data_IF_501426179981
#
_entry.id   IF_501426179981
#
_cell.length_a   1.000
_cell.length_b   1.000
_cell.length_c   1.000
_cell.angle_alpha   90.00
_cell.angle_beta   90.00
_cell.angle_gamma   90.00
#
_symmetry.space_group_name_H-M   'P 1'
#
loop_
_entity.id
_entity.type
_entity.pdbx_description
1 polymer ?
#
# COMPACT_ATOMS: atom_id res chain seq x y z
N UNK A 1 -12.34 -10.84 -8.40
CA UNK A 1 -10.25 -10.66 -7.37
C UNK A 1 -10.10 -12.76 -7.59
N UNK A 2 -8.70 -12.55 -8.18
CA UNK A 2 -8.10 -13.35 -7.74
C UNK A 2 -7.37 -13.70 -6.47
N UNK A 3 -6.92 -15.20 -5.90
CA UNK A 3 -6.51 -15.21 -4.90
C UNK A 3 -5.14 -14.66 -4.75
N UNK A 4 -4.30 -14.73 -6.05
CA UNK A 4 -2.87 -13.96 -6.18
C UNK A 4 -2.87 -12.86 -5.49
N UNK A 5 -4.03 -11.48 -6.12
CA UNK A 5 -3.48 -10.21 -5.71
C UNK A 5 -3.35 -10.05 -4.35
N UNK A 6 -2.34 -9.29 -3.96
CA UNK A 6 -1.67 -9.01 -2.73
C UNK A 6 -3.60 -7.94 -1.53
N UNK A 7 -3.36 -7.65 -0.46
CA UNK A 7 -4.32 -7.22 0.16
C UNK A 7 -5.38 -5.51 -0.15
N UNK A 8 -3.93 -4.92 -0.69
CA UNK A 8 -3.65 -3.68 -1.37
C UNK A 8 -4.70 -3.54 -2.43
N UNK A 9 -4.19 -4.23 -3.51
CA UNK A 9 -4.73 -4.38 -4.88
C UNK A 9 -6.31 -5.27 -4.77
N UNK A 10 -6.53 -6.26 -4.01
CA UNK A 10 -8.00 -6.55 -3.60
C UNK A 10 -8.66 -5.09 -3.16
N UNK A 11 -7.98 -4.23 -2.54
CA UNK A 11 -8.92 -3.39 -1.39
C UNK A 11 -9.25 -2.41 -2.63
N UNK A 12 -8.25 -1.95 -3.38
CA UNK A 12 -8.61 -1.30 -4.53
C UNK A 12 -9.31 -1.05 -5.62
N UNK A 13 -9.16 -2.61 -5.93
CA UNK A 13 -10.71 -3.13 -6.89
C UNK A 13 -11.90 -3.25 -5.92
N UNK A 14 -12.01 -3.46 -5.27
CA UNK A 14 -13.69 -3.75 -4.19
C UNK A 14 -13.88 -2.27 -4.08
N UNK A 15 -12.98 -1.43 -3.66
CA UNK A 15 -12.81 0.31 -3.01
C UNK A 15 -13.69 0.81 -4.56
N UNK A 16 -13.05 0.59 -5.72
CA UNK A 16 -13.24 1.64 -7.16
C UNK A 16 -14.57 0.99 -7.33
N UNK A 17 -15.15 -0.68 -7.36
CA UNK A 17 -15.89 -0.99 -7.80
C UNK A 17 -16.85 -0.14 -7.09
N UNK A 18 -17.04 -0.48 -5.95
CA UNK A 18 -18.25 -0.01 -4.65
C UNK A 18 -18.82 1.77 -4.65
N UNK A 19 -17.89 2.10 -5.48
CA UNK A 19 -17.95 3.72 -5.29
C UNK A 19 -17.84 4.39 -6.44
N UNK A 20 -17.21 4.28 -7.96
CA UNK A 20 -17.48 4.42 -8.88
C UNK A 20 -18.92 4.58 -9.73
N UNK A 21 -19.85 3.78 -9.67
CA UNK A 21 -20.83 3.97 -9.90
C UNK A 21 -21.88 5.16 -9.45
N UNK A 22 -21.18 5.64 -7.70
CA UNK A 22 -21.68 5.96 -7.12
C UNK A 22 -21.58 7.68 -7.42
N UNK A 23 -19.98 7.87 -7.75
CA UNK A 23 -19.19 9.20 -8.38
C UNK A 23 -19.55 9.57 -9.63
N UNK A 24 -20.01 8.69 -10.23
CA UNK A 24 -19.80 8.84 -12.27
C UNK A 24 -21.09 8.07 -12.43
N UNK A 25 -22.60 9.14 -12.19
CA UNK A 25 -23.37 8.54 -12.85
C UNK A 25 -23.75 8.63 -14.35
N UNK A 26 -22.98 9.42 -14.95
CA UNK A 26 -23.02 9.70 -16.39
C UNK A 26 -22.31 8.80 -16.77
N UNK A 27 -21.07 7.26 -16.10
CA UNK A 27 -20.71 6.71 -16.69
C UNK A 27 -21.29 5.27 -16.74
N UNK A 28 -21.70 4.25 -17.41
CA UNK A 28 -22.05 2.66 -17.19
C UNK A 28 -21.13 2.10 -17.19
N UNK A 29 -21.05 1.29 -15.78
CA UNK A 29 -19.78 0.58 -15.27
C UNK A 29 -20.39 -1.42 -15.65
N UNK A 30 -19.44 -1.82 -16.50
CA UNK A 30 -19.37 -3.27 -16.40
C UNK A 30 -18.28 -4.12 -15.57
N UNK A 31 -18.73 -4.44 -14.85
CA UNK A 31 -17.54 -5.22 -14.14
C UNK A 31 -16.91 -6.76 -14.86
N UNK A 32 -15.65 -7.36 -14.97
CA UNK A 32 -15.65 -8.69 -14.60
C UNK A 32 -14.74 -9.14 -13.75
N UNK A 33 -15.09 -10.61 -13.43
CA UNK A 33 -14.45 -11.07 -12.01
C UNK A 33 -14.19 -12.86 -12.91
N UNK A 34 -13.42 -12.76 -13.46
CA UNK A 34 -13.15 -13.94 -14.34
C UNK A 34 -11.13 -14.29 -13.61
N UNK A 35 -11.53 -15.94 -13.42
CA UNK A 35 -10.14 -16.59 -13.97
C UNK A 35 -9.12 -16.55 -12.84
N UNK A 36 -8.42 -17.42 -12.79
CA UNK A 36 -6.64 -17.09 -12.31
C UNK A 36 -6.12 -16.51 -12.95
N UNK A 37 -5.17 -15.74 -12.60
CA UNK A 37 -4.43 -14.89 -13.29
C UNK A 37 -3.12 -15.50 -14.21
N UNK A 38 -3.10 -15.49 -15.42
CA UNK A 38 -2.14 -15.88 -16.68
C UNK A 38 -3.12 -17.54 -16.93
N UNK A 39 -4.36 -17.23 -16.29
CA UNK A 39 -5.02 -18.97 -16.76
C UNK A 39 -5.98 -18.40 -18.38
N UNK A 40 -6.06 -20.00 -18.96
CA UNK A 40 -6.55 -19.58 -20.08
C UNK A 40 -7.99 -18.99 -20.13
N UNK A 41 -8.98 -18.98 -19.03
CA UNK A 41 -10.29 -17.95 -18.84
C UNK A 41 -9.35 -15.99 -18.90
N UNK A 42 -8.33 -15.75 -18.64
CA UNK A 42 -8.03 -14.61 -17.91
C UNK A 42 -7.73 -14.34 -19.69
N UNK A 43 -6.90 -14.65 -20.44
CA UNK A 43 -5.92 -14.74 -21.11
C UNK A 43 -6.81 -14.63 -22.87
N UNK A 44 -7.86 -15.33 -23.03
CA UNK A 44 -8.77 -15.53 -24.13
C UNK A 44 -10.24 -15.54 -23.89
N UNK A 45 -10.80 -15.54 -22.76
CA UNK A 45 -12.22 -15.92 -22.53
C UNK A 45 -12.73 -14.29 -21.89
N UNK A 46 -11.98 -14.15 -21.14
CA UNK A 46 -11.96 -12.35 -20.67
C UNK A 46 -12.16 -11.48 -21.86
N UNK A 47 -11.12 -11.53 -22.89
CA UNK A 47 -11.14 -10.79 -24.06
C UNK A 47 -12.46 -10.51 -24.55
N UNK A 48 -12.74 -11.91 -24.64
CA UNK A 48 -14.10 -11.86 -26.38
C UNK A 48 -15.32 -11.34 -25.14
N UNK A 49 -15.55 -11.62 -24.05
CA UNK A 49 -16.44 -11.23 -23.15
C UNK A 49 -16.74 -9.89 -23.07
N UNK A 50 -15.10 -9.04 -22.43
CA UNK A 50 -15.08 -7.66 -22.74
C UNK A 50 -15.26 -7.04 -23.76
N UNK A 51 -15.05 -7.57 -25.39
CA UNK A 51 -15.45 -7.23 -26.62
C UNK A 51 -16.97 -7.13 -26.73
N UNK A 52 -18.12 -7.79 -26.50
CA UNK A 52 -19.04 -8.16 -26.62
C UNK A 52 -20.02 -7.01 -26.11
N UNK A 53 -19.45 -6.91 -24.78
CA UNK A 53 -20.17 -5.50 -24.12
C UNK A 53 -19.84 -4.16 -24.78
N UNK A 54 -18.53 -4.13 -25.84
CA UNK A 54 -18.31 -3.03 -26.58
C UNK A 54 -18.16 -1.38 -25.58
N UNK A 55 -17.09 -1.60 -24.93
CA UNK A 55 -16.81 -0.82 -23.99
C UNK A 55 -16.01 0.25 -24.73
N UNK A 56 -16.29 1.58 -24.30
CA UNK A 56 -15.42 2.88 -25.02
C UNK A 56 -13.97 2.54 -24.13
N UNK A 57 -14.07 1.99 -23.13
CA UNK A 57 -12.61 2.03 -22.35
C UNK A 57 -12.63 0.95 -21.30
N UNK A 58 -11.50 -0.15 -21.26
CA UNK A 58 -11.28 -1.00 -20.45
C UNK A 58 -10.35 -0.82 -19.20
N UNK A 59 -10.28 -1.01 -18.08
CA UNK A 59 -9.50 -0.62 -17.22
C UNK A 59 -8.98 -1.81 -16.14
N UNK A 60 -7.76 -2.19 -16.47
CA UNK A 60 -7.20 -3.04 -15.40
C UNK A 60 -6.90 -2.97 -14.68
N UNK A 61 -7.21 -2.57 -13.23
CA UNK A 61 -6.90 -2.89 -11.72
C UNK A 61 -5.72 -3.03 -11.65
N UNK A 62 -4.96 -4.15 -12.15
CA UNK A 62 -3.57 -4.07 -11.46
C UNK A 62 -2.99 -4.43 -12.75
N UNK A 63 -1.63 -4.76 -12.84
CA UNK A 63 -0.57 -5.47 -13.94
C UNK A 63 -0.88 -6.75 -14.24
N UNK A 64 -1.72 -7.42 -13.75
CA UNK A 64 -2.63 -8.77 -14.67
C UNK A 64 -3.15 -8.28 -15.95
N UNK A 65 -3.00 -8.35 -16.93
CA UNK A 65 -3.83 -7.44 -18.27
C UNK A 65 -3.49 -9.05 -19.20
N UNK A 66 -4.59 -9.16 -19.54
CA UNK A 66 -4.59 -10.46 -21.28
C UNK A 66 -3.47 -9.79 -22.23
N UNK A 67 -3.08 -10.54 -22.99
CA UNK A 67 -2.16 -10.18 -24.15
C UNK A 67 -2.92 -9.48 -25.15
N UNK A 68 -4.37 -9.54 -25.58
CA UNK A 68 -5.21 -8.79 -26.48
C UNK A 68 -5.86 -8.93 -25.73
N UNK A 69 -5.96 -7.57 -24.63
CA UNK A 69 -7.21 -7.29 -24.58
C UNK A 69 -8.03 -5.77 -25.11
N UNK A 70 -9.35 -5.96 -25.44
CA UNK A 70 -9.52 -4.98 -25.92
C UNK A 70 -9.37 -3.14 -25.66
N UNK A 71 -9.18 -2.59 -26.50
CA UNK A 71 -8.62 -1.15 -27.53
C UNK A 71 -9.54 -0.26 -26.88
N UNK A 72 -9.77 1.09 -26.30
CA UNK A 72 -8.77 1.01 -25.43
C UNK A 72 -8.77 1.08 -24.17
N UNK A 73 -7.54 1.20 -23.83
CA UNK A 73 -7.67 0.42 -22.07
C UNK A 73 -6.57 1.50 -20.88
N UNK A 74 -6.91 1.31 -19.90
CA UNK A 74 -5.67 1.57 -19.01
C UNK A 74 -5.41 0.72 -18.36
N UNK A 75 -4.01 0.56 -17.93
CA UNK A 75 -4.20 -0.32 -16.73
C UNK A 75 -3.46 -0.01 -15.16
N UNK A 76 -3.77 0.21 -14.21
CA UNK A 76 -3.43 0.20 -13.00
C UNK A 76 -1.59 -0.46 -12.38
N UNK A 77 -0.85 0.37 -12.36
CA UNK A 77 0.35 -0.07 -11.58
C UNK A 77 0.95 0.29 -10.47
N UNK A 78 0.96 -0.52 -9.50
CA UNK A 78 0.85 -0.25 -7.89
C UNK A 78 2.69 0.20 -7.49
N UNK A 79 3.11 -0.92 -8.18
CA UNK A 79 4.44 -1.09 -7.81
C UNK A 79 5.33 -1.61 -8.36
N UNK A 80 6.60 -1.72 -8.94
CA UNK A 80 7.82 -2.26 -9.48
C UNK A 80 8.90 -3.15 -8.53
N UNK A 81 8.15 -2.99 -7.10
CA UNK A 81 9.13 -4.09 -6.19
C UNK A 81 9.81 -5.11 -6.94
N UNK A 82 9.11 -6.05 -7.36
CA UNK A 82 9.64 -7.43 -8.10
C UNK A 82 10.90 -6.91 -8.99
N UNK A 83 10.85 -5.18 -9.28
CA UNK A 83 12.13 -5.18 -10.24
C UNK A 83 13.13 -4.47 -9.94
N UNK A 84 12.64 -3.82 -8.97
CA UNK A 84 13.64 -3.50 -7.89
C UNK A 84 14.67 -3.85 -6.71
N UNK A 85 13.91 -5.15 -6.25
CA UNK A 85 14.25 -6.13 -5.51
C UNK A 85 14.40 -7.73 -6.11
N UNK A 86 14.87 -8.02 -7.31
CA UNK A 86 14.51 -9.08 -7.71
C UNK A 86 15.47 -10.00 -7.36
N UNK A 87 16.32 -9.98 -6.24
CA UNK A 87 16.68 -10.90 -5.38
C UNK A 87 15.80 -11.74 -4.31
N UNK A 88 14.98 -11.08 -4.44
CA UNK A 88 13.45 -11.22 -3.01
C UNK A 88 12.67 -11.90 -3.59
N UNK A 89 12.40 -12.30 -5.59
CA UNK A 89 11.67 -12.66 -5.94
C UNK A 89 12.05 -14.08 -7.20
N UNK A 90 11.43 -15.29 -7.34
CA UNK A 90 11.44 -16.00 -8.26
C UNK A 90 12.20 -15.78 -9.62
N UNK A 91 13.38 -15.66 -10.18
CA UNK A 91 13.77 -15.59 -11.24
C UNK A 91 12.70 -15.38 -12.70
N UNK A 92 12.13 -16.25 -12.60
CA UNK A 92 11.09 -15.74 -14.04
C UNK A 92 10.40 -14.30 -13.93
N UNK A 93 10.01 -14.15 -12.77
CA UNK A 93 9.21 -12.49 -12.73
C UNK A 93 9.74 -11.57 -12.70
N UNK A 94 11.12 -11.29 -13.49
CA UNK A 94 12.03 -10.07 -14.02
C UNK A 94 11.47 -10.19 -15.61
N UNK A 95 11.91 -11.51 -15.86
CA UNK A 95 11.55 -11.34 -17.57
C UNK A 95 10.41 -11.17 -18.16
N UNK A 96 9.01 -11.64 -16.98
CA UNK A 96 7.37 -11.10 -17.05
C UNK A 96 7.12 -9.95 -16.99
N UNK A 97 8.29 -8.93 -16.06
CA UNK A 97 7.88 -7.89 -16.16
C UNK A 97 8.54 -7.04 -17.34
N UNK A 98 9.54 -7.30 -17.80
CA UNK A 98 10.23 -6.60 -18.51
C UNK A 98 9.87 -6.62 -20.24
N UNK A 99 8.90 -7.99 -20.37
CA UNK A 99 8.26 -8.43 -21.69
C UNK A 99 6.73 -8.22 -21.39
N UNK A 100 6.21 -8.98 -20.68
CA UNK A 100 4.49 -8.89 -20.56
C UNK A 100 3.89 -7.21 -19.86
N UNK A 101 4.32 -7.13 -18.88
CA UNK A 101 3.70 -5.90 -17.97
C UNK A 101 4.24 -4.33 -19.34
N UNK A 102 5.48 -4.66 -19.86
CA UNK A 102 6.17 -3.52 -20.42
C UNK A 102 5.08 -3.33 -21.48
N UNK A 103 4.52 -4.57 -22.59
CA UNK A 103 4.27 -4.48 -23.68
C UNK A 103 2.53 -4.18 -23.19
N UNK A 104 2.09 -4.61 -22.30
CA UNK A 104 0.47 -4.00 -21.88
C UNK A 104 0.98 -2.76 -21.63
N UNK A 105 2.01 -2.13 -20.86
CA UNK A 105 1.92 -0.32 -20.50
C UNK A 105 2.42 0.19 -22.19
N UNK A 106 2.95 -0.46 -22.98
CA UNK A 106 3.26 0.33 -24.08
C UNK A 106 2.22 0.61 -25.00
N UNK A 107 0.90 -0.70 -25.13
CA UNK A 107 -0.09 -0.32 -25.44
C UNK A 107 -1.28 -0.06 -25.04
N UNK A 108 -1.11 0.87 -23.52
CA UNK A 108 -2.26 1.01 -22.82
C UNK A 108 -2.78 2.43 -23.58
N UNK A 109 -3.25 2.88 -23.17
CA UNK A 109 -4.11 4.03 -23.47
C UNK A 109 -3.10 5.46 -22.60
N UNK A 110 -3.30 4.97 -21.37
CA UNK A 110 -2.96 5.55 -19.95
C UNK A 110 -2.59 4.58 -19.23
N UNK A 111 -1.63 5.27 -17.82
CA UNK A 111 -1.21 4.44 -16.78
C UNK A 111 -1.51 5.39 -15.90
N UNK A 112 -2.58 4.49 -14.66
CA UNK A 112 -2.59 4.73 -13.39
C UNK A 112 -1.42 4.24 -12.75
N UNK A 113 -1.12 5.19 -11.53
CA UNK A 113 -0.47 4.82 -10.58
C UNK A 113 -0.62 5.29 -9.24
N UNK A 114 -0.15 4.84 -8.05
CA UNK A 114 -0.47 5.35 -6.54
C UNK A 114 0.04 6.48 -6.16
N UNK A 115 1.60 6.54 -6.55
CA UNK A 115 2.41 7.24 -6.20
C UNK A 115 3.52 8.35 -7.36
N UNK A 116 4.13 9.35 -7.13
CA UNK A 116 4.95 10.36 -7.83
C UNK A 116 6.11 8.92 -7.97
N UNK A 117 6.63 8.54 -6.55
CA UNK A 117 8.08 7.09 -7.45
C UNK A 117 7.70 5.80 -8.28
N UNK A 118 6.61 5.91 -8.15
CA UNK A 118 6.32 4.78 -9.22
C UNK A 118 6.52 5.07 -10.26
N UNK A 119 6.00 6.37 -10.59
CA UNK A 119 6.14 7.09 -12.44
C UNK A 119 7.71 6.78 -12.48
N UNK A 120 8.37 7.48 -11.80
CA UNK A 120 10.03 7.66 -12.33
C UNK A 120 10.11 5.88 -12.30
N UNK A 121 9.99 4.83 -11.74
CA UNK A 121 9.86 3.54 -11.46
C UNK A 121 9.44 2.70 -13.02
N UNK A 122 8.13 3.47 -13.21
CA UNK A 122 7.80 2.71 -14.71
C UNK A 122 8.99 3.66 -15.66
N UNK A 123 9.00 4.62 -15.52
CA UNK A 123 10.07 5.08 -16.70
C UNK A 123 11.49 4.39 -16.87
N UNK A 124 12.24 3.60 -15.81
CA UNK A 124 13.14 3.43 -15.35
C UNK A 124 13.35 2.32 -15.46
N UNK A 125 12.52 0.96 -15.17
CA UNK A 125 12.19 -0.28 -15.50
C UNK A 125 11.82 -0.74 -16.81
N UNK A 126 10.80 0.25 -17.60
CA UNK A 126 9.85 -0.25 -18.59
C UNK A 126 9.40 0.47 -19.56
N UNK A 127 10.59 1.94 -19.82
CA UNK A 127 10.44 2.92 -20.61
C UNK A 127 8.97 3.64 -21.16
N UNK A 128 8.20 3.72 -19.97
CA UNK A 128 7.38 4.57 -20.08
C UNK A 128 7.38 5.51 -19.94
N UNK A 129 6.49 6.35 -20.87
CA UNK A 129 7.28 7.97 -20.72
C UNK A 129 6.28 8.59 -20.07
N UNK A 130 6.82 9.58 -18.63
CA UNK A 130 5.62 9.83 -17.65
C UNK A 130 4.33 10.50 -17.81
N UNK A 131 4.54 11.34 -19.31
CA UNK A 131 3.29 12.01 -19.62
C UNK A 131 2.23 11.18 -19.98
N UNK A 132 1.64 9.92 -20.11
CA UNK A 132 0.95 8.55 -19.90
C UNK A 132 0.70 8.13 -18.69
N UNK A 133 1.29 8.95 -17.87
CA UNK A 133 1.05 8.44 -16.29
C UNK A 133 0.56 9.53 -15.30
N UNK A 134 -0.90 8.66 -15.03
CA UNK A 134 -1.67 9.47 -13.93
C UNK A 134 -1.62 9.39 -12.36
N UNK A 135 -1.18 9.98 -11.89
CA UNK A 135 -0.85 9.49 -10.31
C UNK A 135 -2.19 9.75 -9.76
N UNK A 136 -3.05 9.10 -9.02
CA UNK A 136 -3.89 9.23 -7.86
C UNK A 136 -4.26 8.21 -7.00
N UNK A 137 -3.70 8.77 -5.70
CA UNK A 137 -3.24 8.38 -4.41
C UNK A 137 -4.92 7.42 -4.24
N UNK A 138 -4.30 6.38 -3.37
CA UNK A 138 -5.23 5.57 -2.82
C UNK A 138 -5.68 6.49 -1.36
N UNK A 139 -6.83 5.46 -0.90
CA UNK A 139 -7.63 6.11 0.16
C UNK A 139 -7.34 5.12 1.45
N UNK A 140 -7.38 5.15 3.00
CA UNK A 140 -7.78 4.76 3.99
C UNK A 140 -9.22 3.94 3.73
N UNK A 141 -9.15 2.93 4.57
CA UNK A 141 -10.54 2.84 4.59
C UNK A 141 -11.40 3.64 5.41
N UNK A 142 -12.57 3.56 5.55
CA UNK A 142 -13.59 4.97 6.10
C UNK A 142 -13.42 4.56 7.56
N UNK A 143 -13.28 3.08 7.79
CA UNK A 143 -13.19 3.19 9.49
C UNK A 143 -12.32 3.67 10.22
N UNK A 144 -11.04 4.37 9.82
CA UNK A 144 -9.91 4.79 10.14
C UNK A 144 -10.08 6.29 10.61
N UNK A 145 -11.50 6.82 10.27
CA UNK A 145 -11.67 8.30 9.69
C UNK A 145 -12.84 8.25 10.70
N UNK A 146 -13.12 7.44 11.43
CA UNK A 146 -14.62 7.30 12.75
C UNK A 146 -14.24 7.45 13.92
N UNK A 147 -15.10 7.57 15.16
CA UNK A 147 -14.84 7.10 16.32
C UNK A 147 -14.17 6.15 16.37
N UNK A 148 -12.90 6.45 16.96
CA UNK A 148 -12.27 4.87 17.40
C UNK A 148 -12.19 4.55 18.90
N UNK A 149 -12.28 3.47 19.71
CA UNK A 149 -11.81 3.32 20.81
C UNK A 149 -10.39 3.18 20.74
N UNK A 150 -9.87 3.09 21.25
CA UNK A 150 -8.41 2.67 21.23
C UNK A 150 -8.11 1.47 22.17
N UNK A 151 -7.15 0.90 21.60
CA UNK A 151 -7.06 -0.70 22.56
C UNK A 151 -6.07 -0.70 23.29
N UNK A 152 -6.25 -0.48 24.93
CA UNK A 152 -5.28 0.02 25.82
C UNK A 152 -4.97 -1.37 26.81
N UNK A 153 -3.76 -2.13 26.11
CA UNK A 153 -2.95 -2.88 27.30
C UNK A 153 -2.61 -2.73 28.43
N UNK A 154 -2.05 -3.15 29.46
CA UNK A 154 -1.13 -2.93 30.69
C UNK A 154 -0.32 -2.15 30.47
N UNK A 155 0.94 -2.75 28.96
CA UNK A 155 1.68 -2.03 28.91
C UNK A 155 1.65 -1.58 27.54
N UNK A 156 1.97 0.24 27.58
CA UNK A 156 2.36 0.85 26.08
C UNK A 156 3.16 0.06 25.13
N UNK A 157 2.54 -0.18 23.77
CA UNK A 157 3.56 -0.47 22.73
C UNK A 157 3.67 0.14 21.70
N UNK A 158 4.37 -0.21 20.48
CA UNK A 158 4.74 0.06 19.19
C UNK A 158 4.12 -1.26 18.00
N UNK A 159 3.63 -0.84 17.23
CA UNK A 159 3.43 -1.83 15.93
C UNK A 159 3.65 -1.97 14.83
N UNK A 160 3.68 -2.78 14.51
CA UNK A 160 3.81 -3.13 13.05
C UNK A 160 2.84 -3.76 12.20
N UNK A 161 2.23 -2.80 11.03
CA UNK A 161 1.54 -3.81 10.25
C UNK A 161 1.66 -4.22 8.54
N UNK A 162 1.27 -4.99 8.21
CA UNK A 162 1.84 -5.64 6.95
C UNK A 162 2.23 -6.92 6.73
N UNK A 163 2.66 -7.39 5.52
CA UNK A 163 3.12 -9.06 5.38
C UNK A 163 4.87 -9.03 6.40
N UNK A 164 5.48 -10.27 5.95
CA UNK A 164 6.72 -10.44 6.28
C UNK A 164 7.39 -10.70 5.09
N UNK A 165 7.70 -10.30 3.58
CA UNK A 165 8.10 -10.16 3.12
C UNK A 165 9.31 -9.36 3.26
N UNK A 166 10.77 -10.26 2.38
CA UNK A 166 11.96 -9.64 2.76
C UNK A 166 12.30 -8.36 2.87
N UNK A 167 11.64 -8.13 1.56
CA UNK A 167 11.61 -6.28 1.50
C UNK A 167 10.82 -5.30 2.30
N UNK A 168 9.98 -5.74 3.32
CA UNK A 168 9.54 -5.16 4.41
C UNK A 168 10.34 -5.06 5.64
N UNK A 169 11.56 -5.61 5.84
CA UNK A 169 12.98 -5.58 6.70
C UNK A 169 12.51 -5.30 7.99
N UNK A 170 11.95 -6.63 8.52
CA UNK A 170 11.62 -7.09 9.99
C UNK A 170 13.07 -6.93 10.69
N UNK A 171 13.90 -7.80 10.04
CA UNK A 171 14.96 -7.78 10.85
C UNK A 171 15.85 -6.37 11.71
N UNK A 172 15.47 -4.58 10.62
CA UNK A 172 15.70 -3.64 11.02
C UNK A 172 14.31 -3.47 12.22
N UNK A 173 13.18 -4.04 12.38
CA UNK A 173 11.93 -3.33 13.35
C UNK A 173 12.65 -3.91 14.88
N UNK A 174 12.95 -5.46 14.37
CA UNK A 174 12.96 -6.27 15.24
C UNK A 174 14.57 -5.80 16.63
N UNK A 175 15.67 -5.26 15.70
CA UNK A 175 16.70 -5.33 16.34
C UNK A 175 16.55 -3.74 16.97
N UNK A 176 15.66 -2.33 16.39
CA UNK A 176 15.34 -1.40 16.81
C UNK A 176 14.69 -1.40 18.29
N UNK A 177 13.49 -1.94 18.13
CA UNK A 177 12.95 -2.65 19.42
C UNK A 177 13.91 -2.89 20.68
N UNK A 178 14.27 -4.09 20.08
CA UNK A 178 15.18 -4.63 21.15
C UNK A 178 16.36 -4.37 21.86
N UNK A 179 16.78 -2.96 21.44
CA UNK A 179 17.67 -2.15 21.38
C UNK A 179 17.45 -0.96 21.85
N UNK A 180 16.37 -1.03 22.45
CA UNK A 180 15.40 0.78 22.94
C UNK A 180 15.89 0.38 24.78
N UNK A 181 16.14 2.06 25.23
CA UNK A 181 16.55 1.60 26.90
C UNK A 181 16.06 1.08 27.49
N UNK A 182 16.19 0.38 28.50
CA UNK A 182 15.87 -0.53 29.45
C UNK A 182 14.68 -0.27 30.02
N UNK A 183 14.51 1.44 30.68
CA UNK A 183 13.51 2.36 31.13
C UNK A 183 12.21 2.25 30.47
N UNK A 184 12.69 2.12 29.09
CA UNK A 184 11.15 2.42 28.07
C UNK A 184 10.54 0.68 28.08
N UNK A 185 9.66 0.23 29.08
CA UNK A 185 8.92 -1.43 28.77
C UNK A 185 7.84 -1.17 27.83
N UNK A 186 8.28 -1.38 26.27
CA UNK A 186 7.47 -1.47 25.33
C UNK A 186 6.87 -2.61 24.41
N UNK A 187 5.72 -3.02 24.45
CA UNK A 187 5.38 -4.29 23.86
C UNK A 187 5.74 -4.19 22.51
N UNK A 188 6.03 -5.03 20.91
CA UNK A 188 5.57 -4.96 19.85
C UNK A 188 4.56 -5.83 19.54
N UNK A 189 3.38 -4.91 18.97
CA UNK A 189 3.06 -5.73 18.60
C UNK A 189 2.81 -5.86 16.59
N UNK A 190 2.64 -7.35 16.48
CA UNK A 190 3.15 -7.28 14.76
C UNK A 190 2.17 -8.18 14.25
N UNK A 191 1.10 -7.61 13.05
CA UNK A 191 0.21 -8.16 12.34
C UNK A 191 0.90 -9.19 10.85
N UNK A 192 0.01 -10.26 10.90
CA UNK A 192 0.59 -11.62 9.85
C UNK A 192 0.57 -12.77 10.59
N UNK A 193 0.62 -13.51 9.54
CA UNK A 193 0.14 -15.52 9.97
C UNK A 193 1.57 -15.72 10.74
N UNK A 194 2.96 -14.83 11.08
CA UNK A 194 3.81 -15.34 11.41
C UNK A 194 3.66 -15.31 12.97
N UNK A 195 4.26 -16.81 13.90
CA UNK A 195 4.07 -16.72 15.28
C UNK A 195 5.22 -16.06 15.97
N UNK A 196 6.26 -15.90 15.15
CA UNK A 196 7.52 -15.09 15.66
C UNK A 196 8.30 -16.29 16.33
N UNK A 197 8.00 -17.54 16.60
CA UNK A 197 8.67 -18.29 18.01
C UNK A 197 10.35 -18.23 18.01
N UNK A 198 11.13 -18.46 16.99
CA UNK A 198 12.80 -18.35 17.49
C UNK A 198 12.89 -16.61 17.70
N UNK A 199 12.35 -15.45 17.15
CA UNK A 199 12.58 -14.36 17.72
C UNK A 199 12.02 -14.13 18.75
N UNK A 200 10.99 -14.36 19.47
CA UNK A 200 10.74 -14.67 20.82
C UNK A 200 11.78 -15.08 22.02
N UNK A 201 12.19 -16.35 21.23
CA UNK A 201 13.75 -16.80 21.97
C UNK A 201 15.19 -16.07 21.73
N UNK A 202 14.80 -15.67 20.67
CA UNK A 202 16.11 -14.57 21.14
C UNK A 202 15.83 -13.54 21.65
N UNK A 203 14.99 -12.82 21.53
CA UNK A 203 15.12 -11.45 22.29
C UNK A 203 14.07 -11.96 24.10
N UNK A 204 13.94 -13.09 24.47
CA UNK A 204 13.82 -13.21 25.34
C UNK A 204 14.05 -12.59 26.70
N UNK A 205 15.37 -11.41 26.85
CA UNK A 205 15.34 -10.78 27.66
C UNK A 205 15.60 -9.36 27.43
N UNK A 206 14.70 -8.98 26.53
CA UNK A 206 14.52 -7.44 26.39
C UNK A 206 12.91 -7.28 27.42
N UNK A 207 12.97 -6.03 27.72
CA UNK A 207 12.18 -5.48 28.41
C UNK A 207 10.78 -5.28 28.08
N UNK A 208 9.80 -6.01 27.30
CA UNK A 208 9.33 -6.24 26.22
C UNK A 208 8.82 -7.64 25.88
N UNK A 209 7.71 -7.61 25.23
CA UNK A 209 7.08 -8.85 24.35
C UNK A 209 6.53 -8.65 23.45
N UNK A 210 7.17 -9.60 22.28
CA UNK A 210 6.94 -9.29 21.18
C UNK A 210 5.12 -10.48 20.65
N UNK A 211 4.17 -9.52 20.33
CA UNK A 211 2.64 -10.00 20.38
C UNK A 211 2.34 -10.50 18.74
N UNK A 212 1.96 -11.46 18.24
CA UNK A 212 1.66 -11.88 17.30
C UNK A 212 0.27 -11.58 17.34
N UNK A 213 -0.46 -10.85 15.95
CA UNK A 213 -2.05 -10.57 15.85
C UNK A 213 -2.38 -11.41 15.45
N UNK A 214 -1.73 -11.95 14.34
CA UNK A 214 -2.08 -12.88 13.06
C UNK A 214 -2.89 -11.61 12.44
N UNK A 215 -3.88 -12.13 11.91
CA UNK A 215 -4.80 -11.09 10.60
C UNK A 215 -5.61 -10.69 11.37
N UNK A 216 -5.90 -9.26 11.18
CA UNK A 216 -6.47 -8.88 12.18
C UNK A 216 -7.70 -8.22 11.31
N UNK A 217 -8.99 -7.97 11.38
CA UNK A 217 -9.90 -7.43 10.89
C UNK A 217 -10.11 -5.77 10.68
N UNK A 218 -10.26 -4.69 10.05
CA UNK A 218 -10.09 -3.83 9.99
C UNK A 218 -10.42 -2.63 10.89
N UNK A 219 -11.39 -2.52 11.58
CA UNK A 219 -12.04 -1.82 12.92
C UNK A 219 -11.01 -2.26 13.87
N UNK A 220 -11.05 -3.33 14.27
CA UNK A 220 -9.64 -4.13 15.20
C UNK A 220 -8.20 -3.22 15.05
N UNK A 221 -8.02 -3.44 13.64
CA UNK A 221 -6.48 -2.68 13.28
C UNK A 221 -6.46 -1.27 13.64
N UNK A 222 -7.75 -0.45 13.50
CA UNK A 222 -7.80 0.57 14.06
C UNK A 222 -7.57 1.16 15.34
N UNK A 223 -8.27 0.51 16.21
CA UNK A 223 -8.12 -0.08 17.70
C UNK A 223 -6.92 -0.11 18.43
N UNK A 224 -6.06 -1.07 17.50
CA UNK A 224 -4.78 -1.35 17.33
C UNK A 224 -3.90 0.02 16.89
N UNK A 225 -3.85 0.88 16.17
CA UNK A 225 -3.35 2.05 15.66
C UNK A 225 -3.45 2.72 16.94
N UNK A 226 -5.04 3.53 16.97
CA UNK A 226 -5.12 4.41 18.07
C UNK A 226 -4.64 3.80 19.48
N UNK A 227 -4.21 2.80 19.62
CA UNK A 227 -3.74 2.63 21.49
C UNK A 227 -2.04 2.90 21.19
N UNK A 228 -1.76 2.67 19.79
CA UNK A 228 -0.29 2.27 19.79
C UNK A 228 0.43 3.46 20.18
N UNK A 229 2.09 3.72 20.63
CA UNK A 229 2.78 4.83 20.75
C UNK A 229 3.07 4.97 19.47
N UNK A 230 3.51 4.05 18.37
CA UNK A 230 3.89 4.71 16.92
C UNK A 230 3.73 3.27 16.30
N UNK A 231 3.64 3.45 14.85
CA UNK A 231 3.61 2.43 14.24
C UNK A 231 4.91 2.66 13.37
N UNK A 232 5.69 1.36 13.21
CA UNK A 232 7.09 1.87 12.65
C UNK A 232 7.05 0.48 11.50
N UNK A 233 7.71 1.12 10.38
CA UNK A 233 7.42 0.91 9.12
C UNK A 233 8.83 0.49 8.33
N UNK A 234 10.05 -0.40 8.70
CA UNK A 234 11.12 -0.46 8.20
C UNK A 234 11.27 -0.91 6.79
N UNK A 235 9.95 -0.94 5.90
CA UNK A 235 10.08 -1.50 4.48
C UNK A 235 11.13 -0.92 3.86
N UNK A 236 12.07 -1.65 2.96
CA UNK A 236 12.84 -1.09 1.99
C UNK A 236 12.18 -0.37 0.76
N UNK A 237 10.52 -0.47 0.58
CA UNK A 237 10.25 0.20 -0.53
C UNK A 237 8.66 -0.42 -0.19
N UNK A 238 7.77 1.09 -0.85
CA UNK A 238 5.95 0.76 -0.61
C UNK A 238 5.78 1.06 -2.21
N UNK A 239 5.04 0.68 -2.75
CA UNK A 239 3.98 1.14 -3.87
C UNK A 239 3.42 2.74 -3.12
N UNK A 240 2.53 2.59 -2.28
CA UNK A 240 1.94 3.33 -1.44
C UNK A 240 1.96 3.49 0.01
N UNK A 241 1.89 2.35 0.56
CA UNK A 241 2.11 2.22 1.90
C UNK A 241 0.82 2.64 2.74
N UNK A 242 -0.22 2.27 2.22
CA UNK A 242 -1.46 2.18 3.58
C UNK A 242 -1.31 1.98 4.65
N UNK A 243 -0.51 0.93 5.29
CA UNK A 243 -0.62 0.99 6.94
C UNK A 243 -0.16 2.31 7.49
N UNK A 244 1.15 2.95 6.97
CA UNK A 244 1.09 4.89 7.09
C UNK A 244 -0.08 5.61 7.18
N UNK A 245 -1.06 5.31 5.61
CA UNK A 245 -1.92 6.17 5.83
C UNK A 245 -2.90 5.96 6.94
N UNK A 246 -3.42 4.84 7.28
CA UNK A 246 -4.00 4.24 8.35
C UNK A 246 -3.80 4.48 9.73
N UNK A 247 -2.43 4.42 10.24
CA UNK A 247 -2.13 5.34 11.43
C UNK A 247 -2.19 6.51 11.60
N UNK A 248 -1.73 7.09 10.50
CA UNK A 248 -1.90 8.69 10.32
C UNK A 248 -3.56 9.04 10.80
N UNK A 249 -4.31 8.30 9.82
CA UNK A 249 -5.51 8.99 9.56
C UNK A 249 -6.06 8.39 11.15
N UNK A 250 -6.01 7.52 11.81
CA UNK A 250 -6.55 7.37 13.21
C UNK A 250 -5.81 8.12 14.48
N UNK A 251 -4.30 8.67 14.26
CA UNK A 251 -3.60 9.41 15.25
C UNK A 251 -2.64 8.43 15.66
N UNK A 252 -2.04 8.01 14.99
CA UNK A 252 -1.07 6.77 15.75
C UNK A 252 0.62 7.54 14.83
N UNK A 253 1.56 7.98 15.60
CA UNK A 253 2.68 8.92 14.83
C UNK A 253 3.46 7.91 14.24
N UNK A 254 4.04 7.74 12.96
CA UNK A 254 4.45 7.06 12.25
C UNK A 254 6.41 7.17 12.22
N UNK A 255 6.98 6.16 12.21
CA UNK A 255 8.30 6.17 11.86
C UNK A 255 8.99 5.22 10.85
N UNK A 256 9.30 5.22 9.85
CA UNK A 256 9.14 4.83 8.62
C UNK A 256 10.62 4.77 7.68
N UNK A 257 11.42 3.90 7.30
CA UNK A 257 12.16 3.74 6.23
C UNK A 257 11.99 4.94 4.89
N UNK A 258 13.08 5.82 4.90
CA UNK A 258 12.84 7.20 4.25
C UNK A 258 11.89 6.74 2.49
N UNK A 259 12.62 5.15 2.33
CA UNK A 259 12.46 4.62 0.91
C UNK A 259 10.80 4.56 0.96
N UNK A 260 10.39 4.09 1.78
CA UNK A 260 8.83 3.52 1.92
C UNK A 260 7.64 4.70 2.25
N UNK A 261 8.39 5.47 2.76
CA UNK A 261 7.25 6.91 2.92
C UNK A 261 6.78 7.49 1.31
N UNK A 262 5.13 7.03 1.61
CA UNK A 262 4.71 7.68 0.11
C UNK A 262 4.81 9.53 0.19
N UNK A 263 4.94 9.98 -1.24
CA UNK A 263 5.06 11.35 -1.19
C UNK A 263 3.76 11.90 -0.46
N UNK A 264 2.79 11.37 -0.82
CA UNK A 264 1.33 12.20 0.51
C UNK A 264 1.31 12.09 1.78
N UNK A 265 2.74 11.56 2.14
CA UNK A 265 3.30 11.81 3.96
C UNK A 265 4.35 12.30 4.43
N UNK A 266 5.42 12.47 3.55
CA UNK A 266 6.29 12.82 3.40
C UNK A 266 6.98 14.02 4.58
N UNK A 267 6.11 14.77 4.88
CA UNK A 267 6.51 15.59 5.82
C UNK A 267 5.32 15.28 7.52
N UNK A 268 4.97 14.39 7.47
CA UNK A 268 3.75 13.49 8.48
C UNK A 268 4.90 12.49 9.39
N UNK A 269 6.15 12.28 8.80
CA UNK A 269 6.21 10.74 9.17
C UNK A 269 7.72 11.45 9.68
N UNK A 270 8.14 10.61 11.11
CA UNK A 270 9.50 10.61 11.17
C UNK A 270 10.67 9.55 10.04
N UNK A 271 11.88 9.60 9.90
CA UNK A 271 12.13 8.68 8.92
C UNK A 271 13.65 8.43 9.23
N UNK A 272 14.09 7.38 8.91
CA UNK A 272 15.54 6.58 9.05
C UNK A 272 15.97 6.45 7.64
N UNK A 273 17.36 5.73 7.57
CA UNK A 273 17.80 5.05 6.39
C UNK A 273 17.59 3.74 6.00
N UNK A 274 17.89 3.13 5.20
CA UNK A 274 17.48 1.05 4.76
C UNK A 274 18.51 1.22 6.16
N UNK A 275 17.95 0.00 6.40
CA UNK A 275 18.72 -0.77 7.03
C UNK A 275 19.36 0.08 8.80
N UNK A 276 19.27 1.10 9.15
CA UNK A 276 19.78 1.70 10.00
C UNK A 276 18.92 1.75 11.52
N UNK A 277 19.68 0.71 11.98
CA UNK A 277 18.79 0.32 13.36
C UNK A 277 18.97 1.47 14.30
N UNK A 278 20.51 2.25 14.38
CA UNK A 278 20.52 2.95 15.31
C UNK A 278 19.72 4.17 15.46
N UNK A 279 19.53 4.89 13.55
CA UNK A 279 19.18 5.98 13.59
C UNK A 279 17.71 5.75 14.03
N UNK A 280 16.63 4.59 13.22
CA UNK A 280 15.35 4.04 14.16
C UNK A 280 15.22 3.86 15.55
N UNK A 281 16.24 3.29 16.30
CA UNK A 281 15.84 3.53 17.75
C UNK A 281 16.12 5.13 18.34
N UNK A 282 17.28 5.56 17.70
CA UNK A 282 16.51 7.53 18.04
C UNK A 282 15.35 8.15 18.26
N UNK A 283 15.15 7.87 17.05
CA UNK A 283 13.87 8.67 16.62
C UNK A 283 12.66 8.05 17.20
N UNK A 284 12.81 6.46 17.89
CA UNK A 284 11.65 5.76 18.79
C UNK A 284 11.86 6.36 19.67
N UNK A 285 13.14 6.19 20.70
CA UNK A 285 13.42 7.13 22.28
C UNK A 285 12.60 8.40 22.16
N UNK A 286 13.15 9.05 20.99
CA UNK A 286 12.71 10.47 21.26
C UNK A 286 11.20 10.22 21.13
N UNK A 287 10.45 10.05 20.40
CA UNK A 287 9.23 9.48 20.15
C UNK A 287 8.29 9.49 21.63
N UNK A 288 8.97 8.26 22.13
CA UNK A 288 8.26 7.56 22.65
C UNK A 288 8.34 8.64 24.40
N UNK A 289 9.27 9.42 24.03
CA UNK A 289 9.69 10.01 25.53
C UNK A 289 9.35 11.69 25.69
N UNK A 290 8.98 12.19 24.37
CA UNK A 290 9.05 13.55 24.31
C UNK A 290 7.34 13.18 23.48
N UNK A 291 6.23 13.94 24.34
CA UNK A 291 4.69 14.07 23.75
C UNK A 291 4.60 15.46 23.47
N UNK A 292 5.23 16.02 22.74
CA UNK A 292 5.48 17.34 21.94
C UNK A 292 5.75 17.23 20.58
N UNK A 293 6.65 15.88 20.27
CA UNK A 293 7.34 15.18 18.92
C UNK A 293 6.11 14.44 18.34
N UNK A 294 5.40 13.65 19.67
CA UNK A 294 4.00 13.14 19.42
C UNK A 294 2.94 13.12 18.71
N UNK A 295 2.42 14.49 19.72
CA UNK A 295 1.26 15.46 19.58
C UNK A 295 1.63 16.26 17.97
N UNK A 296 2.73 16.20 17.41
CA UNK A 296 2.84 17.10 16.10
C UNK A 296 2.62 16.52 15.13
N UNK A 297 2.89 15.62 14.95
CA UNK A 297 3.25 13.99 14.26
C UNK A 297 1.70 14.12 13.85
N UNK A 298 0.85 13.46 15.50
CA UNK A 298 -0.65 13.23 15.16
C UNK A 298 -1.60 14.40 14.57
N UNK A 299 -0.80 15.70 14.77
CA UNK A 299 -1.88 16.25 14.34
C UNK A 299 -1.62 16.48 12.89
N UNK A 300 -0.27 16.49 11.94
CA UNK A 300 -0.08 16.62 10.72
C UNK A 300 -0.45 15.07 10.40
N UNK A 301 -0.30 14.20 10.79
CA UNK A 301 -0.64 13.47 9.71
C UNK A 301 -2.13 12.54 9.92
N UNK A 302 -3.21 13.21 10.42
CA UNK A 302 -4.29 13.24 10.42
C UNK A 302 -5.02 14.44 9.52
N UNK A 303 -4.43 15.93 9.54
CA UNK A 303 -4.71 16.77 8.97
C UNK A 303 -4.29 16.34 7.14
N UNK A 304 -3.38 15.67 7.11
CA UNK A 304 -2.76 15.27 5.82
C UNK A 304 -3.79 14.07 5.12
N UNK A 305 -3.96 12.77 6.33
CA UNK A 305 -5.06 11.53 6.32
C UNK A 305 -6.28 11.87 5.26
N UNK A 306 -6.96 12.93 6.17
CA UNK A 306 -8.24 13.76 5.62
C UNK A 306 -8.22 13.95 4.19
N UNK A 307 -7.18 13.97 3.54
CA UNK A 307 -7.27 14.41 2.02
C UNK A 307 -7.20 12.87 1.07
N UNK A 308 -6.95 11.74 1.72
CA UNK A 308 -6.92 10.41 0.74
C UNK A 308 -7.88 9.67 0.99
N UNK A 309 -9.06 9.81 1.15
CA UNK A 309 -10.13 8.83 1.09
C UNK A 309 -10.26 8.15 -0.39
N UNK A 310 -11.10 6.64 -0.22
CA UNK A 310 -11.61 6.14 -1.14
C UNK A 310 -12.09 6.94 -2.23
N UNK A 311 -13.49 7.43 -2.01
CA UNK A 311 -14.28 8.12 -2.39
C UNK A 311 -13.29 9.30 -3.26
N UNK A 312 -12.13 10.47 -2.68
CA UNK A 312 -11.20 10.83 -3.27
C UNK A 312 -10.70 10.53 -4.95
N UNK A 313 -9.99 9.19 -4.50
CA UNK A 313 -9.59 8.42 -5.34
C UNK A 313 -10.70 8.35 -6.36
N UNK A 314 -11.50 7.42 -6.32
CA UNK A 314 -12.94 7.41 -7.06
C UNK A 314 -13.41 8.24 -7.82
N UNK A 315 -13.54 9.38 -7.33
CA UNK A 315 -13.50 10.64 -8.39
C UNK A 315 -12.62 11.14 -9.11
N UNK A 316 -11.31 11.19 -8.58
CA UNK A 316 -9.89 11.37 -9.78
C UNK A 316 -10.21 10.45 -10.10
N UNK A 317 -10.42 8.80 -10.24
CA UNK A 317 -10.70 8.22 -11.17
C UNK A 317 -11.59 8.45 -12.64
N UNK A 318 -12.49 8.74 -11.96
CA UNK A 318 -13.86 9.00 -13.00
C UNK A 318 -13.33 10.19 -14.00
N UNK A 319 -12.70 11.27 -13.01
CA UNK A 319 -12.33 12.84 -14.04
C UNK A 319 -11.26 11.72 -15.09
N UNK A 320 -10.55 10.82 -14.66
CA UNK A 320 -9.40 10.58 -16.04
C UNK A 320 -10.00 9.92 -16.82
N UNK A 321 -11.51 8.80 -16.99
CA UNK A 321 -11.92 8.32 -17.48
C UNK A 321 -12.61 9.04 -18.23
N UNK A 322 -13.31 10.76 -17.99
CA UNK A 322 -13.92 11.26 -18.73
C UNK A 322 -12.61 12.38 -19.66
N UNK A 323 -11.69 12.87 -19.16
CA UNK A 323 -10.17 12.95 -20.02
C UNK A 323 -10.60 12.12 -21.01
N UNK A 324 -10.12 10.89 -20.84
CA UNK A 324 -9.52 9.62 -21.43
C UNK A 324 -10.89 9.45 -23.41
N UNK A 325 -12.21 9.94 -22.42
CA UNK A 325 -12.66 9.73 -23.18
C UNK A 325 -12.97 11.14 -24.64
N UNK A 326 -13.44 12.11 -23.49
CA UNK A 326 -13.36 13.54 -24.33
C UNK A 326 -12.32 13.85 -25.61
N UNK A 327 -10.88 13.02 -25.16
CA UNK A 327 -9.69 13.49 -26.11
C UNK A 327 -9.90 11.89 -27.43
N UNK A 328 -11.04 11.55 -27.25
CA UNK A 328 -11.33 10.33 -28.50
C UNK A 328 -12.38 10.94 -29.50
N UNK A 329 -13.55 11.79 -28.49
CA UNK A 329 -14.38 12.64 -29.55
C UNK A 329 -14.27 13.88 -29.72
N UNK A 330 -12.67 14.23 -30.54
CA UNK A 330 -11.97 14.88 -31.13
C UNK A 330 -11.20 14.53 -31.89
#
# INVERSE_FOLDING_TARGET
MTPQMSVGMKAYARELAARLPRVAADLEFVSFHRGRNFGFEEQLVLPFAMRAVRPDISHFLSLYTPLLPPRPYIVTIHDLIHLRFPQYFKSKVGPYYRTAVRFACSRARAIITDDERTVTDLQHFLGVEPSRVQVIPLGADDVFYGAIEPYRPPRPYIMYAGNHRPHKDLATLFETWATLPSDLAVDLYVTGSDDFGELRQRYARVNGRIIALGDVPQAMLASYYAGARALVHPALWEGFGLPMLEAAAVGCPVIACTNAVPSVLRDCVLTFAPHDVLGARELLDKLLRDEGVARTLVIQGQARARHFTWDRCAVQTAQFYRQILGERAR
#
